data_IF_677213591599
#
_entry.id   IF_677213591599
#
_cell.length_a   1.000
_cell.length_b   1.000
_cell.length_c   1.000
_cell.angle_alpha   90.00
_cell.angle_beta   90.00
_cell.angle_gamma   90.00
#
_symmetry.space_group_name_H-M   'P 1'
#
loop_
_entity.id
_entity.type
_entity.pdbx_description
1 polymer ?
#
# COMPACT_ATOMS: atom_id res chain seq x y z
N UNK A 1 16.96 -22.32 9.39
CA UNK A 1 17.64 -21.58 11.15
C UNK A 1 18.39 -20.24 9.92
N UNK A 2 18.69 -19.32 10.17
CA UNK A 2 19.69 -18.21 10.59
C UNK A 2 18.79 -16.88 11.46
N UNK A 3 20.12 -16.58 12.27
CA UNK A 3 19.44 -15.90 13.63
C UNK A 3 19.11 -14.49 13.03
N UNK A 4 18.21 -13.54 14.49
CA UNK A 4 18.16 -12.01 14.28
C UNK A 4 19.69 -11.59 14.61
N UNK A 5 20.00 -10.86 13.92
CA UNK A 5 20.76 -9.49 14.77
C UNK A 5 20.27 -9.06 15.02
N UNK A 6 19.83 -8.40 16.69
CA UNK A 6 19.63 -7.27 17.33
C UNK A 6 20.63 -6.12 16.84
N UNK A 7 20.47 -5.03 16.47
CA UNK A 7 21.34 -3.24 16.50
C UNK A 7 20.23 -2.71 17.37
N UNK A 8 20.61 -2.40 18.57
CA UNK A 8 19.54 -1.21 19.20
C UNK A 8 20.29 0.32 18.60
N UNK A 9 18.75 1.22 18.56
CA UNK A 9 18.98 2.47 19.25
C UNK A 9 18.07 3.04 18.83
N UNK A 10 17.51 3.85 20.01
CA UNK A 10 16.82 5.06 20.60
C UNK A 10 15.59 5.37 19.92
N UNK A 11 14.19 5.65 20.94
CA UNK A 11 13.08 5.91 21.45
C UNK A 11 12.22 6.27 19.60
N UNK A 12 11.74 5.91 19.53
CA UNK A 12 10.79 6.16 18.17
C UNK A 12 9.03 5.75 18.56
N UNK A 13 8.17 6.08 17.42
CA UNK A 13 6.88 5.60 18.77
C UNK A 13 6.40 4.29 17.84
N UNK A 14 5.34 4.10 18.66
CA UNK A 14 4.42 2.42 18.88
C UNK A 14 3.74 2.34 17.07
N UNK A 15 4.57 1.65 16.69
CA UNK A 15 4.71 0.54 15.54
C UNK A 15 4.11 -0.72 15.60
N UNK A 16 3.05 -1.02 15.36
CA UNK A 16 2.78 -2.72 15.21
C UNK A 16 3.12 -2.98 13.56
N UNK A 17 3.23 -3.82 13.35
CA UNK A 17 3.49 -4.77 11.55
C UNK A 17 2.36 -5.56 12.09
N UNK A 18 1.79 -6.25 10.65
CA UNK A 18 1.08 -7.42 10.41
C UNK A 18 2.00 -8.24 9.76
N UNK A 19 1.96 -9.41 10.32
CA UNK A 19 2.38 -10.65 9.74
C UNK A 19 1.30 -11.16 9.28
N UNK A 20 1.29 -11.91 8.10
CA UNK A 20 0.07 -12.73 7.26
C UNK A 20 0.77 -14.52 7.34
N UNK A 21 0.01 -15.35 7.50
CA UNK A 21 0.22 -16.74 7.54
C UNK A 21 0.33 -17.38 6.27
N UNK A 22 1.55 -17.19 5.79
CA UNK A 22 1.59 -18.01 4.46
C UNK A 22 1.36 -19.44 4.85
N UNK A 23 0.71 -20.19 3.92
CA UNK A 23 0.17 -21.41 4.26
C UNK A 23 1.66 -22.28 3.88
N UNK A 24 2.05 -23.26 4.79
CA UNK A 24 2.89 -24.20 4.84
C UNK A 24 2.62 -25.46 3.55
N UNK A 25 2.88 -24.73 2.22
CA UNK A 25 2.94 -25.96 1.07
C UNK A 25 4.46 -26.23 1.78
N UNK A 26 4.86 -27.78 1.60
CA UNK A 26 5.14 -28.49 1.12
C UNK A 26 5.93 -28.26 -0.91
N UNK A 27 6.94 -27.20 -0.62
CA UNK A 27 7.42 -27.24 -1.63
C UNK A 27 8.74 -28.04 -2.00
N UNK A 28 8.69 -29.06 -2.45
CA UNK A 28 10.37 -29.58 -3.60
C UNK A 28 10.26 -29.40 -4.51
N UNK A 29 10.64 -27.99 -4.97
CA UNK A 29 11.25 -27.44 -6.37
C UNK A 29 12.81 -26.91 -6.26
N UNK A 30 13.26 -27.92 -6.93
CA UNK A 30 14.31 -26.86 -7.38
C UNK A 30 14.30 -26.19 -8.48
N UNK A 31 14.92 -24.64 -8.30
CA UNK A 31 14.66 -23.51 -10.01
C UNK A 31 16.08 -23.39 -10.08
N UNK A 32 16.81 -24.11 -11.17
CA UNK A 32 17.99 -23.35 -11.62
C UNK A 32 18.15 -22.13 -12.14
N UNK A 33 19.21 -21.45 -11.82
CA UNK A 33 19.43 -20.33 -11.95
C UNK A 33 20.71 -19.96 -12.97
N UNK A 34 20.84 -20.18 -14.37
CA UNK A 34 22.42 -19.87 -15.16
C UNK A 34 22.95 -18.74 -14.93
N UNK A 35 23.75 -18.38 -14.52
CA UNK A 35 24.94 -17.42 -14.67
C UNK A 35 25.96 -17.84 -14.79
N UNK A 36 27.14 -16.95 -16.00
CA UNK A 36 28.62 -17.47 -16.59
C UNK A 36 29.76 -16.28 -16.29
N UNK A 37 30.87 -16.76 -15.33
CA UNK A 37 31.61 -16.09 -15.38
C UNK A 37 33.44 -16.93 -14.60
N UNK A 38 34.26 -17.17 -15.59
CA UNK A 38 34.94 -17.99 -16.25
C UNK A 38 35.97 -18.90 -15.14
N UNK A 39 36.36 -20.62 -15.83
CA UNK A 39 37.45 -20.99 -15.01
C UNK A 39 38.33 -20.53 -13.92
N UNK A 40 38.84 -21.64 -13.40
CA UNK A 40 39.26 -23.42 -13.33
C UNK A 40 39.12 -23.63 -12.04
N UNK A 41 38.47 -24.73 -11.73
CA UNK A 41 39.05 -25.80 -10.59
C UNK A 41 37.99 -26.98 -10.92
N UNK A 42 38.68 -28.34 -11.90
CA UNK A 42 37.66 -29.33 -11.70
C UNK A 42 37.01 -29.86 -10.63
N UNK A 43 35.85 -30.14 -10.20
CA UNK A 43 35.52 -31.04 -9.16
C UNK A 43 33.83 -31.46 -9.67
N UNK A 44 34.27 -32.16 -10.02
CA UNK A 44 32.60 -33.22 -10.10
C UNK A 44 31.61 -32.69 -8.76
N UNK A 45 30.64 -32.52 -8.88
CA UNK A 45 29.48 -32.02 -8.14
C UNK A 45 28.42 -32.78 -8.26
N UNK A 46 27.91 -33.84 -7.95
CA UNK A 46 26.60 -34.39 -8.22
C UNK A 46 25.44 -33.90 -7.38
N UNK A 47 24.71 -33.32 -7.60
CA UNK A 47 23.33 -33.33 -6.71
C UNK A 47 22.91 -34.53 -6.04
N UNK A 48 22.84 -34.51 -4.62
CA UNK A 48 22.78 -35.85 -3.71
C UNK A 48 21.46 -36.13 -3.74
N UNK A 49 20.53 -35.92 -4.37
CA UNK A 49 18.91 -36.51 -4.69
C UNK A 49 18.71 -36.52 -5.85
N UNK A 50 19.49 -36.37 -7.02
CA UNK A 50 19.08 -37.05 -8.53
C UNK A 50 20.16 -37.56 -9.06
N UNK A 51 21.46 -37.86 -8.63
CA UNK A 51 22.77 -38.08 -9.38
C UNK A 51 22.94 -38.06 -11.15
N UNK A 52 22.23 -36.45 -11.71
CA UNK A 52 23.26 -36.30 -13.00
C UNK A 52 24.03 -35.08 -12.82
N UNK A 53 24.83 -35.70 -13.97
CA UNK A 53 26.16 -34.39 -14.02
C UNK A 53 25.75 -33.18 -14.55
N UNK A 54 26.54 -32.40 -14.42
CA UNK A 54 26.18 -31.30 -14.45
C UNK A 54 27.91 -30.30 -14.89
N UNK A 55 28.14 -29.66 -15.93
CA UNK A 55 29.14 -29.19 -16.41
C UNK A 55 29.35 -28.17 -16.69
N UNK A 56 29.91 -26.54 -15.93
CA UNK A 56 29.87 -25.55 -15.95
C UNK A 56 31.01 -24.44 -16.67
N UNK A 57 30.51 -23.88 -17.35
CA UNK A 57 31.75 -22.35 -18.02
C UNK A 57 30.85 -21.56 -18.43
N UNK A 58 31.67 -20.27 -18.09
CA UNK A 58 31.73 -18.86 -17.86
C UNK A 58 32.13 -17.88 -18.50
N UNK A 59 32.28 -16.30 -18.12
CA UNK A 59 33.36 -15.30 -18.65
C UNK A 59 34.14 -14.31 -17.91
N UNK A 60 35.00 -13.62 -17.53
CA UNK A 60 35.02 -12.75 -16.41
C UNK A 60 35.73 -11.22 -17.12
N UNK A 61 35.90 -10.14 -16.30
CA UNK A 61 37.21 -8.70 -16.78
C UNK A 61 37.27 -7.48 -15.76
N UNK A 62 38.10 -6.61 -16.34
CA UNK A 62 38.71 -5.42 -15.61
C UNK A 62 39.13 -4.41 -15.70
N UNK A 63 38.85 -3.29 -14.56
CA UNK A 63 38.71 -1.94 -14.08
C UNK A 63 39.63 -0.99 -15.18
N UNK A 64 39.15 0.39 -14.89
CA UNK A 64 40.29 1.72 -15.16
C UNK A 64 39.52 2.56 -14.27
N UNK A 65 40.81 3.95 -13.94
CA UNK A 65 40.35 5.07 -12.66
C UNK A 65 41.18 6.29 -13.18
N UNK A 66 40.88 7.54 -12.50
CA UNK A 66 41.52 8.67 -12.66
C UNK A 66 41.17 9.62 -13.60
N UNK A 67 41.20 10.89 -13.83
CA UNK A 67 41.29 11.74 -12.54
C UNK A 67 40.65 13.87 -12.81
N UNK A 68 40.57 14.75 -11.75
CA UNK A 68 40.61 15.98 -11.25
C UNK A 68 40.54 17.41 -12.35
N UNK A 69 40.55 18.37 -12.15
CA UNK A 69 39.71 19.46 -12.79
C UNK A 69 41.22 20.43 -12.50
N UNK A 70 41.02 21.81 -13.62
CA UNK A 70 40.32 23.30 -13.21
C UNK A 70 40.33 24.49 -13.78
N UNK A 71 39.59 25.29 -13.31
CA UNK A 71 39.21 26.39 -13.85
C UNK A 71 39.60 27.76 -15.27
N UNK A 72 38.47 28.30 -15.32
CA UNK A 72 38.34 29.94 -15.65
C UNK A 72 38.35 30.55 -17.14
N UNK A 73 38.28 31.73 -17.28
CA UNK A 73 37.46 32.30 -18.33
C UNK A 73 38.48 33.26 -18.95
N UNK A 74 38.19 34.14 -20.11
CA UNK A 74 36.94 34.56 -20.49
C UNK A 74 36.42 35.09 -22.00
N UNK A 75 35.34 35.74 -22.43
CA UNK A 75 35.46 36.40 -23.42
C UNK A 75 33.97 36.71 -24.01
N UNK A 76 33.40 38.00 -24.25
CA UNK A 76 32.01 38.25 -24.54
C UNK A 76 31.69 39.06 -25.79
N UNK A 77 30.48 38.88 -26.37
CA UNK A 77 30.07 39.46 -27.28
C UNK A 77 28.85 39.04 -27.76
N UNK A 78 27.60 40.59 -28.25
CA UNK A 78 26.71 41.28 -27.87
C UNK A 78 25.01 39.92 -28.30
N UNK A 79 24.16 40.03 -28.23
CA UNK A 79 22.57 39.68 -28.89
C UNK A 79 22.56 40.12 -29.95
N UNK A 80 22.29 39.44 -30.80
CA UNK A 80 21.60 39.17 -32.02
C UNK A 80 19.70 39.08 -32.33
N UNK A 81 19.30 40.12 -31.73
CA UNK A 81 17.79 39.78 -32.07
C UNK A 81 17.08 39.18 -33.73
N UNK A 82 16.70 38.41 -33.87
CA UNK A 82 16.12 37.91 -35.38
C UNK A 82 14.92 36.69 -34.65
N UNK A 83 13.45 36.96 -35.52
CA UNK A 83 12.14 37.41 -35.16
C UNK A 83 11.17 36.10 -34.75
N UNK A 84 10.29 36.76 -34.10
CA UNK A 84 8.93 35.96 -34.22
C UNK A 84 8.60 35.13 -35.17
N UNK A 85 8.35 33.74 -35.26
CA UNK A 85 7.65 33.30 -36.32
C UNK A 85 6.40 32.67 -35.95
N UNK A 86 5.70 33.03 -36.64
CA UNK A 86 3.75 32.61 -35.88
C UNK A 86 3.66 30.97 -36.29
N UNK A 87 4.75 30.11 -36.13
CA UNK A 87 4.10 28.33 -36.01
C UNK A 87 3.44 28.11 -35.05
N UNK A 88 1.93 27.98 -35.16
CA UNK A 88 1.25 27.22 -34.15
C UNK A 88 1.57 26.13 -33.94
N UNK A 89 2.72 25.47 -33.27
CA UNK A 89 2.22 24.09 -33.18
C UNK A 89 1.48 23.98 -32.84
N UNK A 90 0.57 22.36 -33.10
CA UNK A 90 -0.32 21.96 -32.45
C UNK A 90 -0.30 21.18 -31.54
N UNK A 91 -0.67 21.87 -30.47
CA UNK A 91 -0.01 21.20 -28.88
C UNK A 91 -0.70 19.30 -28.55
N UNK A 92 0.81 18.90 -28.81
CA UNK A 92 0.33 17.45 -28.54
C UNK A 92 -0.50 17.19 -27.29
N UNK A 93 -1.10 15.92 -27.20
CA UNK A 93 -2.08 15.61 -25.64
C UNK A 93 -0.84 15.49 -24.36
N UNK A 94 -0.72 16.27 -23.50
CA UNK A 94 0.21 16.57 -22.46
C UNK A 94 -0.55 15.01 -21.74
N UNK A 95 0.11 13.94 -22.03
CA UNK A 95 0.13 12.73 -21.28
C UNK A 95 0.68 12.84 -19.32
N UNK A 96 -0.93 12.96 -18.47
CA UNK A 96 -0.67 13.28 -17.52
C UNK A 96 0.49 12.78 -16.80
N UNK A 97 1.95 13.67 -16.51
CA UNK A 97 3.26 12.84 -15.56
C UNK A 97 2.20 12.57 -14.77
N UNK A 98 2.81 10.69 -14.10
CA UNK A 98 2.88 10.49 -13.26
C UNK A 98 2.42 11.17 -11.53
N UNK A 99 3.33 11.77 -11.67
CA UNK A 99 2.91 12.97 -10.08
C UNK A 99 1.62 13.38 -10.06
N UNK A 100 0.96 13.52 -10.77
CA UNK A 100 -0.21 14.11 -11.05
C UNK A 100 -1.39 13.05 -10.89
N UNK A 101 -1.52 11.92 -11.53
CA UNK A 101 -2.14 10.91 -10.89
C UNK A 101 -1.73 10.31 -9.50
N UNK A 102 -0.60 10.18 -8.61
CA UNK A 102 -0.37 10.03 -7.25
C UNK A 102 -1.26 10.90 -6.59
N UNK A 103 -1.08 12.59 -6.77
CA UNK A 103 -1.86 13.24 -6.30
C UNK A 103 -3.03 13.77 -6.62
N UNK A 104 -3.80 13.52 -7.61
CA UNK A 104 -4.99 13.10 -7.98
C UNK A 104 -5.72 12.33 -6.88
N UNK A 105 -4.95 10.84 -6.64
CA UNK A 105 -5.54 9.79 -5.88
C UNK A 105 -5.36 10.44 -4.44
N UNK A 106 -4.42 10.39 -3.95
CA UNK A 106 -4.47 11.49 -2.64
C UNK A 106 -5.52 12.63 -2.49
N UNK A 107 -6.01 13.14 -3.71
CA UNK A 107 -7.24 14.49 -3.10
C UNK A 107 -8.55 13.43 -2.81
N UNK A 108 -8.45 12.49 -3.22
CA UNK A 108 -9.45 11.86 -3.78
C UNK A 108 -9.90 10.59 -2.95
N UNK A 109 -8.70 10.14 -2.41
CA UNK A 109 -8.34 9.46 -0.86
C UNK A 109 -9.05 10.31 0.10
N UNK A 110 -8.33 11.13 0.08
CA UNK A 110 -8.84 12.16 1.32
C UNK A 110 -10.54 12.92 1.10
N UNK A 111 -10.83 13.03 0.17
CA UNK A 111 -12.52 12.83 -0.25
C UNK A 111 -13.13 11.65 0.38
N UNK A 112 -13.03 10.72 -0.22
CA UNK A 112 -13.40 9.39 0.40
C UNK A 112 -13.18 9.46 2.07
N UNK A 113 -12.27 9.19 2.07
CA UNK A 113 -12.22 9.40 4.04
C UNK A 113 -13.10 10.61 4.54
N UNK A 114 -12.81 11.63 4.47
CA UNK A 114 -13.99 12.69 4.80
C UNK A 114 -15.60 12.54 4.87
N UNK A 115 -15.87 11.63 3.21
CA UNK A 115 -17.15 11.74 3.00
C UNK A 115 -17.94 9.97 4.08
N UNK A 116 -16.47 9.41 5.01
CA UNK A 116 -16.52 8.73 5.27
C UNK A 116 -16.85 8.63 6.96
N UNK A 117 -16.47 10.17 7.58
CA UNK A 117 -16.71 10.46 8.83
C UNK A 117 -15.96 9.68 10.08
N UNK A 118 -15.33 8.44 10.02
CA UNK A 118 -14.59 7.80 10.85
C UNK A 118 -13.01 8.66 10.41
N UNK A 119 -12.54 9.44 9.80
CA UNK A 119 -11.31 9.82 9.31
C UNK A 119 -11.21 11.21 10.27
N UNK A 120 -10.43 10.96 11.37
CA UNK A 120 -9.83 12.60 12.39
C UNK A 120 -8.96 13.28 12.23
N UNK A 121 -8.25 13.56 10.92
CA UNK A 121 -7.16 14.50 10.93
C UNK A 121 -6.16 14.40 11.61
N UNK A 122 -5.69 15.52 11.39
CA UNK A 122 -4.54 15.52 13.07
C UNK A 122 -4.68 14.84 14.23
N UNK A 123 -5.60 14.42 14.51
CA UNK A 123 -5.52 13.42 15.88
C UNK A 123 -4.74 12.56 16.12
N UNK A 124 -3.61 12.70 16.87
CA UNK A 124 -2.41 12.32 17.60
C UNK A 124 -2.55 10.80 17.99
N UNK A 125 -1.31 9.82 18.44
CA UNK A 125 -1.80 9.04 18.67
C UNK A 125 -2.17 8.75 19.90
N UNK A 126 -2.13 9.93 20.70
CA UNK A 126 -2.37 9.50 22.41
C UNK A 126 -4.03 10.14 22.32
N UNK A 127 -4.46 11.11 21.46
CA UNK A 127 -5.82 11.04 21.01
C UNK A 127 -6.41 9.73 20.78
N UNK A 128 -5.98 9.42 19.95
CA UNK A 128 -6.17 8.20 19.35
C UNK A 128 -6.64 6.72 20.42
N UNK A 129 -5.78 6.51 21.17
CA UNK A 129 -5.38 5.78 22.66
C UNK A 129 -6.43 5.87 22.98
N UNK A 130 -6.64 7.25 23.76
CA UNK A 130 -7.75 7.62 24.77
C UNK A 130 -9.03 7.19 24.34
N UNK A 131 -9.59 7.98 23.09
CA UNK A 131 -10.64 7.48 21.97
C UNK A 131 -10.74 6.46 21.84
N UNK A 132 -10.09 5.16 21.88
CA UNK A 132 -10.68 3.94 21.64
C UNK A 132 -10.61 2.81 22.83
N UNK A 133 -9.97 3.60 23.99
CA UNK A 133 -9.64 2.65 25.18
C UNK A 133 -10.94 1.95 25.79
N UNK A 134 -11.77 2.78 25.74
CA UNK A 134 -13.39 2.20 26.40
C UNK A 134 -14.44 1.99 25.48
N UNK A 135 -13.90 1.52 23.69
CA UNK A 135 -15.09 1.60 23.16
C UNK A 135 -15.03 -0.17 22.47
N UNK A 136 -16.15 -0.94 22.05
CA UNK A 136 -15.73 -2.28 21.56
C UNK A 136 -14.29 -2.73 20.74
N UNK A 137 -14.11 -4.28 20.91
CA UNK A 137 -12.81 -4.59 19.95
C UNK A 137 -13.40 -4.44 18.45
N UNK A 138 -12.54 -4.34 17.84
CA UNK A 138 -12.28 -3.88 16.68
C UNK A 138 -13.11 -2.23 16.57
N UNK A 139 -13.34 -1.31 16.89
CA UNK A 139 -13.67 -0.37 16.48
C UNK A 139 -12.08 0.69 16.01
N UNK A 140 -12.71 1.27 15.37
CA UNK A 140 -11.40 2.07 14.99
C UNK A 140 -11.70 3.32 14.22
N UNK A 141 -10.73 3.76 14.12
CA UNK A 141 -10.25 5.10 13.21
C UNK A 141 -9.45 5.38 12.47
N UNK A 142 -9.83 6.42 11.29
CA UNK A 142 -8.43 6.70 10.33
C UNK A 142 -7.74 8.23 10.66
N UNK A 143 -6.19 8.42 11.19
CA UNK A 143 -6.35 9.79 11.35
C UNK A 143 -4.64 10.19 10.65
N UNK A 144 -4.18 11.26 10.28
CA UNK A 144 -2.98 11.39 10.26
C UNK A 144 -1.91 10.69 10.55
N UNK A 145 -0.84 10.61 10.15
CA UNK A 145 0.67 10.08 10.40
C UNK A 145 1.33 11.56 11.52
N UNK A 146 2.19 11.18 12.55
CA UNK A 146 2.60 11.92 13.01
C UNK A 146 4.28 11.67 12.64
N UNK A 147 4.42 10.77 11.97
CA UNK A 147 5.73 10.08 11.25
C UNK A 147 5.90 11.06 10.07
N UNK A 148 6.75 11.69 9.52
CA UNK A 148 6.66 12.62 8.03
C UNK A 148 6.77 11.30 7.02
N UNK A 149 7.19 9.97 7.49
CA UNK A 149 7.62 9.03 6.16
C UNK A 149 6.04 8.55 5.93
N UNK A 150 4.80 8.59 6.56
CA UNK A 150 3.20 8.15 5.85
C UNK A 150 2.72 9.28 6.43
N UNK A 151 1.62 9.21 5.11
CA UNK A 151 0.20 10.02 5.29
C UNK A 151 -0.66 9.46 6.56
N UNK A 152 -1.33 8.40 6.38
CA UNK A 152 -1.66 8.36 7.02
C UNK A 152 -1.67 7.10 8.57
N UNK A 153 -2.17 6.96 9.55
CA UNK A 153 -2.61 6.07 10.39
C UNK A 153 -3.53 5.26 10.29
N UNK A 154 -3.92 4.11 10.63
CA UNK A 154 -5.11 3.12 11.26
C UNK A 154 -5.09 2.64 12.45
N UNK A 155 -5.75 3.33 13.78
CA UNK A 155 -5.94 3.06 14.89
C UNK A 155 -7.01 2.28 15.41
N UNK A 156 -6.63 1.19 15.97
CA UNK A 156 -7.94 0.49 16.22
C UNK A 156 -7.63 -0.12 17.48
N UNK A 157 -8.85 -0.20 18.25
CA UNK A 157 -9.23 -1.33 19.41
C UNK A 157 -9.23 -2.65 19.03
N UNK A 158 -8.02 -3.28 20.15
CA UNK A 158 -7.98 -4.98 20.21
C UNK A 158 -8.16 -5.43 21.82
N UNK A 159 -8.27 -6.55 22.01
CA UNK A 159 -8.23 -6.99 23.26
C UNK A 159 -7.31 -6.87 23.94
N UNK A 160 -5.76 -6.40 23.57
CA UNK A 160 -5.22 -6.21 24.31
C UNK A 160 -4.79 -4.91 24.13
N UNK A 161 -5.71 -4.07 23.92
CA UNK A 161 -6.18 -2.14 24.14
C UNK A 161 -6.23 -1.42 22.70
N UNK A 162 -6.36 -0.33 22.57
CA UNK A 162 -6.16 0.43 21.26
C UNK A 162 -4.21 0.61 21.08
N UNK A 163 -4.35 0.19 19.69
CA UNK A 163 -3.09 0.09 19.14
C UNK A 163 -3.23 0.84 17.81
N UNK A 164 -1.87 1.11 17.14
CA UNK A 164 -2.02 2.03 15.46
C UNK A 164 -0.57 1.04 14.83
N UNK A 165 -1.00 1.47 13.53
CA UNK A 165 -0.44 0.66 12.31
C UNK A 165 -0.58 2.07 11.16
N UNK A 166 0.63 2.27 10.75
CA UNK A 166 0.89 3.33 9.30
C UNK A 166 0.31 2.70 8.05
N UNK A 167 -0.30 3.51 7.56
CA UNK A 167 -0.17 3.60 6.00
C UNK A 167 1.02 3.69 5.26
N UNK A 168 1.64 2.80 4.31
CA UNK A 168 2.61 3.17 3.57
C UNK A 168 1.78 3.75 2.28
N UNK A 169 2.53 4.54 1.39
CA UNK A 169 2.36 4.73 0.24
C UNK A 169 3.08 4.87 -1.23
N UNK A 170 3.10 3.64 -2.31
CA UNK A 170 3.72 3.51 -2.94
C UNK A 170 3.46 3.68 -4.01
N UNK A 171 3.76 4.12 -5.26
CA UNK A 171 3.73 3.94 -6.93
C UNK A 171 1.61 3.96 -6.99
N UNK A 172 1.23 5.10 -6.20
CA UNK A 172 0.19 5.21 -6.24
C UNK A 172 -0.65 4.31 -5.48
N UNK A 173 -0.36 3.22 -4.46
CA UNK A 173 -1.45 2.39 -3.67
C UNK A 173 -0.85 2.61 -2.16
N UNK A 174 -1.96 2.52 -1.37
CA UNK A 174 -1.77 2.07 -0.04
C UNK A 174 -1.96 0.26 0.19
N UNK A 175 -0.78 0.41 1.74
CA UNK A 175 -0.72 -0.99 2.07
C UNK A 175 -0.62 -0.53 4.01
N UNK A 176 -1.23 -1.80 4.38
CA UNK A 176 -0.57 -1.38 5.95
C UNK A 176 0.94 -1.81 5.78
N UNK A 177 1.60 -1.31 7.31
CA UNK A 177 2.92 -1.55 7.90
C UNK A 177 3.28 -3.34 7.66
N UNK A 178 4.23 -3.64 7.25
CA UNK A 178 4.66 -5.06 7.29
C UNK A 178 5.99 -5.38 7.08
N UNK A 179 6.77 -6.65 7.47
CA UNK A 179 8.08 -6.53 7.60
C UNK A 179 8.04 -6.59 6.07
N UNK A 180 9.57 -6.00 5.98
CA UNK A 180 9.93 -5.74 4.22
C UNK A 180 9.90 -7.38 3.57
N UNK A 181 9.75 -8.32 4.02
CA UNK A 181 10.06 -9.61 3.48
C UNK A 181 8.50 -10.08 2.25
N UNK A 182 7.70 -9.27 3.83
CA UNK A 182 6.23 -9.48 3.26
C UNK A 182 5.72 -8.45 2.25
N UNK A 183 6.10 -7.53 2.30
CA UNK A 183 5.65 -6.18 1.80
C UNK A 183 5.45 -6.35 0.26
N UNK A 184 5.69 -7.62 -0.28
CA UNK A 184 5.51 -8.34 -1.94
C UNK A 184 4.58 -8.76 -1.55
N UNK A 185 3.87 -9.24 -0.61
CA UNK A 185 2.56 -10.67 -0.55
C UNK A 185 1.68 -9.79 -0.27
N UNK A 186 1.66 -8.54 0.80
CA UNK A 186 0.65 -7.60 0.86
C UNK A 186 -0.03 -7.10 0.18
N UNK A 187 -1.53 -7.00 0.20
CA UNK A 187 -2.49 -6.47 -0.38
C UNK A 187 -2.18 -5.32 -0.50
N UNK A 188 -2.97 -5.00 -2.06
CA UNK A 188 -2.09 -3.21 -2.33
C UNK A 188 -3.62 -2.55 -2.72
N UNK A 189 -3.82 -1.06 -2.56
CA UNK A 189 -5.38 -0.33 -2.53
C UNK A 189 -5.46 1.15 -3.35
N UNK A 190 -5.93 1.14 -4.18
CA UNK A 190 -6.19 2.72 -4.18
C UNK A 190 -6.73 3.66 -4.25
N UNK A 191 -7.06 3.21 -2.51
CA UNK A 191 -7.78 4.04 -1.58
C UNK A 191 -7.55 3.45 0.18
N UNK A 192 -7.54 4.34 0.94
CA UNK A 192 -7.43 3.81 2.14
C UNK A 192 -8.69 3.49 2.34
N UNK A 193 -10.29 3.62 1.59
CA UNK A 193 -11.34 3.74 2.35
C UNK A 193 -11.73 2.21 1.67
N UNK A 194 -10.77 1.46 0.36
CA UNK A 194 -10.83 0.40 0.15
C UNK A 194 -10.33 -0.63 0.88
N UNK A 195 -8.75 -0.41 1.63
CA UNK A 195 -8.27 -1.20 2.26
C UNK A 195 -9.04 -1.68 3.91
N UNK A 196 -9.71 -0.46 4.27
CA UNK A 196 -9.98 -1.19 5.52
C UNK A 196 -11.17 -1.94 5.26
N UNK A 197 -12.23 -1.28 4.40
CA UNK A 197 -13.35 -2.37 3.75
C UNK A 197 -12.63 -3.81 3.45
N UNK A 198 -11.77 -4.05 3.00
CA UNK A 198 -11.01 -5.37 2.71
C UNK A 198 -10.67 -5.92 3.68
N UNK A 199 -9.81 -5.37 4.81
CA UNK A 199 -9.88 -5.90 6.26
C UNK A 199 -11.10 -6.08 7.32
N UNK A 200 -11.97 -5.16 6.94
CA UNK A 200 -13.24 -5.52 7.63
C UNK A 200 -13.61 -6.94 7.20
N UNK A 201 -14.20 -7.25 5.66
CA UNK A 201 -14.35 -7.89 5.19
C UNK A 201 -13.33 -9.80 5.33
N UNK A 202 -12.40 -9.29 5.40
CA UNK A 202 -11.17 -10.41 6.23
C UNK A 202 -11.31 -10.77 7.55
N UNK A 203 -11.62 -9.77 8.53
CA UNK A 203 -11.75 -10.00 9.76
C UNK A 203 -13.28 -10.89 10.28
N UNK A 204 -13.89 -10.87 9.69
CA UNK A 204 -15.49 -11.26 9.37
C UNK A 204 -15.82 -12.73 8.81
N UNK A 205 -14.72 -13.13 8.13
CA UNK A 205 -14.42 -14.65 7.57
C UNK A 205 -13.65 -15.31 9.07
N UNK A 206 -13.14 -15.18 10.14
CA UNK A 206 -12.74 -15.60 11.62
C UNK A 206 -11.07 -14.68 11.10
N UNK A 207 -10.26 -15.33 11.94
CA UNK A 207 -9.23 -14.80 12.24
C UNK A 207 -7.97 -14.98 10.93
N UNK A 208 -8.32 -14.82 10.09
CA UNK A 208 -8.08 -15.24 8.23
C UNK A 208 -6.38 -14.75 8.05
N UNK A 209 -5.73 -15.49 9.41
CA UNK A 209 -4.38 -15.24 8.73
C UNK A 209 -3.40 -14.11 9.19
N UNK A 210 -4.42 -13.02 9.06
CA UNK A 210 -3.32 -11.79 9.68
C UNK A 210 -3.66 -11.18 10.92
N UNK A 211 -2.24 -11.24 11.43
CA UNK A 211 -2.05 -10.62 13.07
C UNK A 211 -1.37 -9.47 13.16
N UNK A 212 -1.83 -8.72 14.06
CA UNK A 212 -1.01 -7.77 14.50
C UNK A 212 0.35 -7.83 15.37
N UNK A 213 1.70 -7.79 14.81
CA UNK A 213 3.43 -8.13 15.32
C UNK A 213 3.45 -7.18 16.55
N UNK A 214 3.93 -7.32 17.52
CA UNK A 214 4.75 -6.33 18.16
C UNK A 214 5.87 -6.09 17.96
N UNK A 215 7.09 -4.59 18.39
CA UNK A 215 8.45 -4.95 17.84
C UNK A 215 9.11 -5.98 18.04
N UNK A 216 8.97 -6.71 19.12
CA UNK A 216 9.78 -7.91 19.07
C UNK A 216 9.15 -8.98 18.20
N UNK A 217 8.77 -8.69 17.20
CA UNK A 217 7.60 -9.87 16.41
C UNK A 217 6.86 -10.76 16.80
N UNK A 218 6.53 -11.03 18.31
CA UNK A 218 5.41 -11.73 18.69
C UNK A 218 4.16 -11.22 18.08
N UNK A 219 3.32 -12.55 18.09
CA UNK A 219 1.70 -12.05 17.57
C UNK A 219 1.15 -11.73 18.92
N UNK A 220 0.42 -10.26 18.57
CA UNK A 220 -0.47 -9.37 19.27
C UNK A 220 -1.70 -9.92 19.49
N UNK A 221 -2.66 -9.84 18.31
CA UNK A 221 -3.72 -10.27 18.54
C UNK A 221 -4.46 -10.10 16.89
N UNK A 222 -5.43 -10.77 16.45
CA UNK A 222 -5.39 -10.65 14.85
C UNK A 222 -6.47 -9.37 14.60
N UNK A 223 -5.79 -9.48 13.15
CA UNK A 223 -6.22 -8.19 12.58
C UNK A 223 -8.09 -7.85 12.56
N UNK A 224 -9.04 -7.61 13.28
CA UNK A 224 -10.27 -7.08 13.36
C UNK A 224 -10.46 -5.65 13.08
N UNK A 225 -11.18 -5.68 11.94
CA UNK A 225 -11.82 -4.36 11.73
C UNK A 225 -13.15 -4.68 11.79
N UNK A 226 -13.98 -3.96 12.38
CA UNK A 226 -15.86 -3.96 12.63
C UNK A 226 -16.38 -3.05 12.90
N UNK A 227 -16.47 -1.91 13.57
CA UNK A 227 -16.94 -0.48 13.88
C UNK A 227 -16.27 0.29 13.77
N UNK A 228 -16.68 1.20 12.41
CA UNK A 228 -16.03 2.61 12.27
C UNK A 228 -16.28 3.57 13.51
N UNK A 229 -15.59 4.08 14.29
CA UNK A 229 -16.13 5.09 14.91
C UNK A 229 -16.53 6.41 14.16
N UNK A 230 -17.75 6.73 14.01
CA UNK A 230 -17.92 8.30 13.47
C UNK A 230 -18.01 9.41 14.25
N UNK A 231 -17.47 10.78 13.97
CA UNK A 231 -17.37 11.68 14.66
C UNK A 231 -18.74 12.24 14.86
N UNK A 232 -19.96 11.70 14.02
CA UNK A 232 -20.68 12.32 13.64
C UNK A 232 -22.08 11.62 12.96
N UNK A 233 -23.28 11.17 13.46
CA UNK A 233 -23.85 10.19 12.54
C UNK A 233 -23.91 10.29 11.43
N UNK A 234 -23.89 9.37 10.11
CA UNK A 234 -23.88 9.97 8.84
C UNK A 234 -25.09 10.47 8.23
N UNK A 235 -25.34 11.06 7.36
CA UNK A 235 -26.59 11.82 6.76
C UNK A 235 -27.58 10.75 6.54
N UNK A 236 -28.93 10.60 6.18
CA UNK A 236 -29.78 9.50 5.41
C UNK A 236 -29.15 9.48 3.93
N UNK A 237 -28.97 10.66 3.79
CA UNK A 237 -28.88 10.04 2.30
C UNK A 237 -27.30 9.23 2.21
N UNK A 238 -26.61 9.73 2.73
CA UNK A 238 -25.21 8.64 3.17
C UNK A 238 -25.42 7.25 3.43
N UNK A 239 -26.48 6.75 4.58
CA UNK A 239 -26.71 5.71 5.04
C UNK A 239 -27.44 5.10 3.84
N UNK A 240 -28.20 5.72 2.77
CA UNK A 240 -28.80 4.59 1.51
C UNK A 240 -27.34 4.53 0.86
N UNK A 241 -26.57 5.65 0.62
CA UNK A 241 -25.40 5.00 -0.37
C UNK A 241 -24.35 3.25 0.50
N UNK A 242 -24.16 3.67 1.55
CA UNK A 242 -23.62 2.42 2.26
C UNK A 242 -24.87 1.31 2.33
N UNK A 243 -26.17 1.64 2.14
CA UNK A 243 -27.12 0.43 2.46
C UNK A 243 -27.08 -0.11 0.79
N UNK A 244 -26.90 0.48 -0.34
CA UNK A 244 -26.88 0.34 -1.87
C UNK A 244 -25.61 -0.60 -1.96
N UNK A 245 -24.19 -0.13 -1.49
CA UNK A 245 -23.20 -0.83 -1.85
C UNK A 245 -23.16 -1.75 -1.20
N UNK A 246 -23.68 -1.89 0.53
CA UNK A 246 -23.90 -3.47 0.92
C UNK A 246 -24.07 -4.62 0.10
N UNK A 247 -25.77 -4.01 -0.22
CA UNK A 247 -26.77 -4.48 -1.29
C UNK A 247 -25.65 -5.41 -2.45
N UNK A 248 -24.91 -4.11 -3.14
CA UNK A 248 -24.89 -4.50 -4.26
C UNK A 248 -23.20 -5.53 -4.32
N UNK A 249 -22.57 -5.25 -2.92
CA UNK A 249 -21.40 -6.12 -2.26
C UNK A 249 -22.16 -7.60 -2.56
N UNK A 250 -22.75 -7.74 -1.55
CA UNK A 250 -23.46 -9.39 -0.85
C UNK A 250 -24.42 -10.11 -2.28
N UNK A 251 -24.52 -9.11 -3.53
CA UNK A 251 -25.52 -10.22 -4.18
C UNK A 251 -24.68 -11.06 -5.44
N UNK A 252 -25.04 -12.48 -5.00
CA UNK A 252 -24.30 -13.36 -6.07
C UNK A 252 -24.84 -13.37 -7.63
N UNK A 253 -25.71 -13.06 -7.85
CA UNK A 253 -26.47 -12.98 -9.23
C UNK A 253 -26.17 -11.62 -9.69
N UNK A 254 -25.57 -10.78 -8.98
CA UNK A 254 -24.61 -9.63 -9.94
C UNK A 254 -23.58 -10.36 -10.82
N UNK A 255 -24.29 -10.36 -12.15
CA UNK A 255 -22.51 -10.65 -13.49
C UNK A 255 -21.39 -9.88 -12.66
N UNK A 256 -20.28 -10.47 -12.54
CA UNK A 256 -19.08 -9.93 -12.43
C UNK A 256 -18.26 -9.19 -14.06
N UNK A 257 -19.73 -8.53 -14.62
CA UNK A 257 -19.09 -7.66 -15.50
C UNK A 257 -18.48 -6.43 -15.58
N UNK A 258 -16.83 -6.64 -15.57
CA UNK A 258 -15.83 -6.06 -15.67
C UNK A 258 -15.97 -4.58 -16.47
N UNK A 259 -16.76 -4.36 -17.60
CA UNK A 259 -17.32 -3.48 -17.82
C UNK A 259 -17.83 -2.43 -17.26
N UNK A 260 -18.55 -2.16 -16.26
CA UNK A 260 -18.86 -1.11 -15.59
C UNK A 260 -19.30 -1.07 -14.18
N UNK A 261 -18.95 0.08 -13.43
CA UNK A 261 -19.14 0.28 -11.10
C UNK A 261 -20.90 -0.51 -11.52
N UNK A 262 -20.86 -1.88 -9.88
CA UNK A 262 -21.89 -1.68 -10.44
C UNK A 262 -23.53 -0.82 -9.87
N UNK A 263 -23.26 0.30 -9.69
CA UNK A 263 -23.87 1.21 -9.37
C UNK A 263 -24.55 2.09 -10.41
N UNK A 264 -23.73 1.72 -11.64
CA UNK A 264 -24.28 2.55 -13.06
C UNK A 264 -25.30 1.52 -13.62
N UNK A 265 -25.09 0.48 -12.81
CA UNK A 265 -26.47 -0.64 -13.73
C UNK A 265 -27.80 -0.64 -12.87
N UNK A 266 -28.18 0.31 -11.69
CA UNK A 266 -29.33 1.19 -11.08
C UNK A 266 -30.21 1.53 -11.71
N UNK A 267 -31.81 1.52 -12.37
CA UNK A 267 -32.41 2.12 -12.61
C UNK A 267 -32.52 3.75 -11.99
N UNK A 268 -31.23 4.05 -11.91
CA UNK A 268 -31.53 5.66 -11.15
C UNK A 268 -30.97 6.63 -12.33
N UNK A 269 -31.83 7.68 -11.53
CA UNK A 269 -31.65 9.40 -12.20
C UNK A 269 -30.26 9.68 -12.25
N UNK A 270 -28.99 9.97 -13.14
CA UNK A 270 -27.49 10.65 -13.46
C UNK A 270 -27.01 11.15 -12.05
N UNK A 271 -27.62 11.67 -11.39
CA UNK A 271 -27.27 12.35 -9.91
C UNK A 271 -27.39 11.62 -9.17
N UNK A 272 -28.27 10.73 -8.69
CA UNK A 272 -27.63 9.88 -7.73
C UNK A 272 -26.75 8.40 -7.89
N UNK A 273 -27.03 8.06 -9.33
CA UNK A 273 -25.73 6.99 -10.34
C UNK A 273 -24.43 8.02 -9.56
N UNK A 274 -24.26 9.39 -10.07
CA UNK A 274 -22.92 10.14 -9.78
C UNK A 274 -22.75 10.02 -8.06
N UNK A 275 -23.81 10.72 -7.09
CA UNK A 275 -23.25 10.22 -5.57
C UNK A 275 -23.34 8.68 -5.27
N UNK A 276 -23.78 7.61 -5.65
CA UNK A 276 -23.46 6.52 -5.33
C UNK A 276 -21.35 6.37 -5.66
N UNK A 277 -21.64 6.85 -6.94
CA UNK A 277 -19.62 6.75 -7.80
C UNK A 277 -18.67 7.88 -7.43
N UNK A 278 -19.44 8.86 -6.30
CA UNK A 278 -18.49 9.40 -5.41
C UNK A 278 -18.01 8.80 -3.69
N UNK A 279 -18.42 7.99 -3.79
CA UNK A 279 -18.17 6.76 -2.62
C UNK A 279 -18.76 5.40 -2.93
N UNK A 280 -17.66 4.95 -3.54
CA UNK A 280 -18.31 2.95 -4.20
C UNK A 280 -17.73 2.44 -3.15
N UNK A 281 -18.25 2.54 -1.46
CA UNK A 281 -17.94 1.57 -0.29
C UNK A 281 -19.15 1.22 0.24
N UNK A 282 -19.00 0.17 0.91
CA UNK A 282 -19.89 -0.49 2.20
C UNK A 282 -19.98 0.06 3.45
N UNK A 283 -18.84 0.57 3.89
CA UNK A 283 -18.53 1.10 5.38
C UNK A 283 -18.36 2.36 6.05
#
# INVERSE_FOLDING_TARGET
MCLIERRETKLSPLNMTIAARLPLQSSNACMEVGVPLNNWSSGVACCPNCRHELRVSLACAKAHSHSMTPATPPFSLQPAYLPHSPYTIPSSPVLPAPYNDELRRLADTLRALRLSGWYYGNLDWQGARSLLKETKVGAYVIRDSGDRNFIFSLSVQTDKGPTSVRLHYEQGFFRLDCDRPLARYMPRFRCVVELVQHYTRVGERGPAGTVWVDREGCPHSPVLLRNPLRQSPPTLMHMARLAVHRALDSNPLTPKLWCAPKHRLLPLPPTLVDYLGEYPYSI
#
